data_IF_832128780769
#
_entry.id   IF_832128780769
#
_cell.length_a   1.000
_cell.length_b   1.000
_cell.length_c   1.000
_cell.angle_alpha   90.00
_cell.angle_beta   90.00
_cell.angle_gamma   90.00
#
_symmetry.space_group_name_H-M   'P 1'
#
loop_
_entity.id
_entity.type
_entity.pdbx_description
1 polymer ?
#
# COMPACT_ATOMS: atom_id res chain seq x y z
N UNK A 1 6.91 32.89 -13.18
CA UNK A 1 6.01 32.95 -11.81
C UNK A 1 6.89 32.01 -11.04
N UNK A 2 7.05 32.55 -9.65
CA UNK A 2 8.15 31.94 -8.66
C UNK A 2 7.42 30.79 -8.10
N UNK A 3 8.09 29.99 -7.69
CA UNK A 3 7.52 28.48 -7.15
C UNK A 3 6.64 28.70 -5.80
N UNK A 4 7.04 30.14 -5.25
CA UNK A 4 5.79 30.39 -3.90
C UNK A 4 4.59 31.05 -4.81
N UNK A 5 4.70 31.62 -5.25
CA UNK A 5 3.77 32.24 -6.32
C UNK A 5 2.47 31.22 -7.06
N UNK A 6 3.03 30.22 -7.33
CA UNK A 6 2.32 28.77 -8.14
C UNK A 6 1.72 28.08 -6.61
N UNK A 7 2.73 27.68 -5.16
CA UNK A 7 1.99 27.18 -4.36
C UNK A 7 0.92 28.23 -4.14
N UNK A 8 1.18 29.38 -3.76
CA UNK A 8 0.23 30.17 -2.98
C UNK A 8 -1.56 30.06 -4.40
N UNK A 9 -1.62 30.12 -5.58
CA UNK A 9 -2.04 30.04 -6.27
C UNK A 9 -2.70 28.18 -5.91
N UNK A 10 -2.16 27.62 -5.70
CA UNK A 10 -2.59 26.36 -5.91
C UNK A 10 -3.26 26.11 -4.41
N UNK A 11 -3.10 26.71 -3.13
CA UNK A 11 -4.17 26.99 -2.20
C UNK A 11 -5.09 27.77 -2.48
N UNK A 12 -5.07 28.82 -2.99
CA UNK A 12 -6.35 29.59 -3.54
C UNK A 12 -7.39 28.75 -4.43
N UNK A 13 -6.72 27.79 -5.01
CA UNK A 13 -7.20 26.74 -5.98
C UNK A 13 -8.16 25.97 -5.26
N UNK A 14 -7.41 25.50 -4.48
CA UNK A 14 -8.18 24.19 -3.27
C UNK A 14 -9.03 24.59 -2.87
N UNK A 15 -9.12 26.36 -1.79
CA UNK A 15 -10.48 26.98 -1.20
C UNK A 15 -11.19 27.12 -2.39
N UNK A 16 -11.06 26.83 -3.70
CA UNK A 16 -11.99 27.66 -4.33
C UNK A 16 -12.35 25.83 -4.88
N UNK A 17 -12.10 24.94 -4.76
CA UNK A 17 -12.71 23.14 -4.87
C UNK A 17 -12.12 23.62 -6.56
N UNK A 18 -11.48 24.37 -7.27
CA UNK A 18 -10.68 24.14 -8.91
C UNK A 18 -9.74 23.00 -8.51
N UNK A 19 -10.02 21.61 -8.51
CA UNK A 19 -8.40 20.96 -8.58
C UNK A 19 -7.58 21.29 -10.28
N UNK A 20 -8.51 21.58 -11.31
CA UNK A 20 -7.87 21.25 -12.44
C UNK A 20 -6.77 22.24 -12.41
N UNK A 21 -6.94 23.72 -12.44
CA UNK A 21 -6.51 24.63 -11.76
C UNK A 21 -5.15 24.16 -10.68
N UNK A 22 -5.50 23.62 -10.26
CA UNK A 22 -4.82 23.33 -8.65
C UNK A 22 -3.94 22.33 -8.86
N UNK A 23 -3.91 21.51 -10.02
CA UNK A 23 -3.34 20.12 -10.58
C UNK A 23 -2.31 20.86 -11.68
N UNK A 24 -2.34 21.59 -12.39
CA UNK A 24 -1.16 22.56 -13.14
C UNK A 24 -0.57 23.61 -12.49
N UNK A 25 -1.73 23.74 -11.16
CA UNK A 25 -0.14 24.84 -10.62
C UNK A 25 1.12 23.94 -10.28
N UNK A 26 0.46 22.75 -9.36
CA UNK A 26 1.39 21.81 -8.99
C UNK A 26 2.67 21.07 -10.06
N UNK A 27 2.13 20.98 -10.86
CA UNK A 27 2.58 20.63 -12.31
C UNK A 27 3.66 21.10 -11.84
N UNK A 28 3.40 22.59 -12.74
CA UNK A 28 4.53 23.75 -12.96
C UNK A 28 5.55 23.49 -11.65
N UNK A 29 5.32 23.65 -10.34
CA UNK A 29 5.84 23.58 -9.30
C UNK A 29 6.74 21.97 -9.04
N UNK A 30 6.49 21.00 -9.82
CA UNK A 30 7.22 19.90 -9.93
C UNK A 30 8.19 19.58 -10.85
N UNK A 31 8.08 20.60 -12.19
CA UNK A 31 8.64 20.45 -13.28
C UNK A 31 9.94 21.74 -12.87
N UNK A 32 9.83 22.35 -11.73
CA UNK A 32 10.85 23.03 -11.39
C UNK A 32 11.74 22.38 -10.44
N UNK A 33 12.35 21.25 -10.79
CA UNK A 33 12.82 19.89 -10.80
C UNK A 33 13.80 20.75 -8.97
N UNK A 34 13.33 20.91 -8.36
CA UNK A 34 13.40 21.10 -6.60
C UNK A 34 12.37 20.02 -5.81
N UNK A 35 13.61 19.55 -4.65
CA UNK A 35 12.29 18.57 -3.96
C UNK A 35 11.55 19.14 -3.24
N UNK A 36 9.88 18.65 -3.30
CA UNK A 36 9.17 19.12 -2.97
C UNK A 36 8.74 19.09 -1.68
N UNK A 37 8.67 19.99 -0.57
CA UNK A 37 8.72 19.69 1.21
C UNK A 37 6.76 19.48 1.58
N UNK A 38 7.05 18.69 2.34
CA UNK A 38 5.47 17.42 2.94
C UNK A 38 4.28 18.72 2.62
N UNK A 39 4.13 20.24 2.71
CA UNK A 39 3.49 20.79 2.36
C UNK A 39 3.00 20.76 1.22
N UNK A 40 3.96 20.34 0.01
CA UNK A 40 3.23 20.77 -1.32
C UNK A 40 3.36 19.26 -2.27
N UNK A 41 3.97 18.28 -1.59
CA UNK A 41 4.08 17.27 -1.61
C UNK A 41 2.45 16.88 -1.36
N UNK A 42 1.78 17.70 -0.21
CA UNK A 42 0.49 17.15 0.12
C UNK A 42 -0.63 17.61 -0.92
N UNK A 43 -0.04 18.71 -1.32
CA UNK A 43 -0.83 19.81 -1.99
C UNK A 43 -1.30 19.39 -3.33
N UNK A 44 -0.01 18.57 -3.73
CA UNK A 44 0.14 17.59 -5.42
C UNK A 44 -0.53 16.34 -4.93
N UNK A 45 -0.80 15.68 -4.09
CA UNK A 45 -1.26 14.38 -4.17
C UNK A 45 -2.98 15.02 -3.51
N UNK A 46 -3.60 16.16 -2.87
CA UNK A 46 -5.11 16.27 -2.78
C UNK A 46 -5.47 16.69 -4.33
N UNK A 47 -4.31 17.27 -4.98
CA UNK A 47 -5.14 18.09 -6.38
C UNK A 47 -5.14 17.06 -7.08
N UNK A 48 -4.21 16.29 -7.80
CA UNK A 48 -4.10 14.92 -8.78
C UNK A 48 -6.01 13.78 -8.21
N UNK A 49 -5.45 13.58 -7.19
CA UNK A 49 -6.41 12.61 -6.28
C UNK A 49 -7.71 13.27 -6.72
N UNK A 50 -8.39 14.54 -6.85
CA UNK A 50 -9.77 15.01 -6.75
C UNK A 50 -10.01 15.29 -8.61
N UNK A 51 -9.20 15.75 -9.07
CA UNK A 51 -9.47 15.65 -10.25
C UNK A 51 -9.69 14.13 -11.50
N UNK A 52 -8.37 13.06 -10.44
CA UNK A 52 -8.77 11.38 -10.70
C UNK A 52 -9.73 11.40 -10.38
N UNK A 53 -10.35 11.70 -9.63
CA UNK A 53 -11.81 11.15 -8.64
C UNK A 53 -12.64 11.44 -9.17
N UNK A 54 -12.93 12.76 -9.67
CA UNK A 54 -13.96 13.20 -10.42
C UNK A 54 -14.11 12.08 -11.45
N UNK A 55 -13.32 12.23 -12.59
CA UNK A 55 -13.47 11.38 -13.55
C UNK A 55 -13.88 9.88 -13.81
N UNK A 56 -13.03 9.56 -12.65
CA UNK A 56 -13.26 8.04 -12.44
C UNK A 56 -14.90 7.82 -12.15
N UNK A 57 -15.45 9.02 -11.07
CA UNK A 57 -17.27 9.01 -10.46
C UNK A 57 -17.43 8.99 -12.03
N UNK A 58 -17.31 10.10 -12.25
CA UNK A 58 -18.14 10.20 -14.04
C UNK A 58 -17.90 9.03 -15.06
N UNK A 59 -16.86 8.31 -14.95
CA UNK A 59 -16.89 7.02 -15.76
C UNK A 59 -17.39 6.02 -15.57
N UNK A 60 -17.88 5.63 -13.97
CA UNK A 60 -18.57 4.58 -13.42
C UNK A 60 -20.14 4.56 -13.91
N UNK A 61 -20.32 6.15 -13.63
CA UNK A 61 -21.86 6.48 -13.44
C UNK A 61 -21.94 6.39 -15.39
N UNK A 62 -21.09 6.46 -16.33
CA UNK A 62 -21.52 6.40 -17.89
C UNK A 62 -21.62 4.92 -18.00
N UNK A 63 -20.63 3.83 -17.73
CA UNK A 63 -20.18 2.40 -17.68
C UNK A 63 -21.96 2.13 -17.37
N UNK A 64 -22.62 2.36 -16.28
CA UNK A 64 -23.54 2.16 -15.86
C UNK A 64 -24.68 2.45 -16.77
N UNK A 65 -24.89 3.60 -17.55
CA UNK A 65 -25.38 3.58 -18.15
C UNK A 65 -25.23 2.96 -19.57
N UNK A 66 -24.41 2.95 -19.81
CA UNK A 66 -24.31 1.95 -21.29
C UNK A 66 -24.65 0.87 -21.13
N UNK A 67 -24.46 -0.03 -19.81
CA UNK A 67 -24.99 -1.05 -19.71
C UNK A 67 -26.66 -1.49 -19.76
N UNK A 68 -26.82 -0.35 -19.00
CA UNK A 68 -28.59 -0.54 -19.05
C UNK A 68 -29.02 0.12 -19.83
N UNK A 69 -28.65 0.13 -20.90
CA UNK A 69 -29.41 0.89 -22.17
C UNK A 69 -29.23 -0.74 -23.65
N UNK A 70 -28.96 -1.59 -23.33
CA UNK A 70 -28.89 -2.72 -24.17
C UNK A 70 -30.44 -2.98 -24.49
N UNK A 71 -30.70 -2.75 -25.74
CA UNK A 71 -32.22 -2.83 -27.19
C UNK A 71 -31.91 -1.29 -27.48
N UNK A 72 -31.58 -0.08 -26.98
CA UNK A 72 -31.47 1.43 -27.86
C UNK A 72 -30.14 1.47 -28.62
N UNK A 73 -29.64 0.75 -29.78
CA UNK A 73 -28.33 0.96 -30.12
C UNK A 73 -28.17 2.52 -30.22
N UNK A 74 -29.09 3.47 -30.22
CA UNK A 74 -28.64 4.72 -30.96
C UNK A 74 -28.02 5.74 -29.34
N UNK A 75 -28.83 5.00 -28.27
CA UNK A 75 -28.56 5.58 -27.22
C UNK A 75 -27.02 4.95 -26.01
N UNK A 76 -27.11 3.60 -26.85
CA UNK A 76 -25.75 2.43 -26.59
C UNK A 76 -25.08 3.09 -26.86
N UNK A 77 -24.89 3.52 -28.39
CA UNK A 77 -23.60 4.31 -28.80
C UNK A 77 -23.09 5.60 -28.46
N UNK A 78 -24.11 6.14 -28.27
CA UNK A 78 -24.05 7.56 -27.54
C UNK A 78 -23.69 7.38 -26.21
N UNK A 79 -23.78 6.43 -25.38
CA UNK A 79 -23.09 6.23 -24.48
C UNK A 79 -21.74 5.79 -23.84
N UNK A 80 -21.36 4.84 -25.36
CA UNK A 80 -19.75 4.29 -25.25
C UNK A 80 -19.55 5.20 -25.98
N UNK A 81 -19.57 6.45 -26.55
CA UNK A 81 -18.54 7.04 -27.02
C UNK A 81 -18.16 7.98 -26.10
N UNK A 82 -19.16 8.66 -25.03
CA UNK A 82 -18.59 9.65 -24.37
C UNK A 82 -18.15 8.95 -23.10
N UNK A 83 -18.04 7.20 -23.27
CA UNK A 83 -17.37 6.68 -21.86
C UNK A 83 -15.93 6.71 -22.58
N UNK A 84 -15.64 6.10 -23.90
CA UNK A 84 -14.28 6.70 -24.15
C UNK A 84 -13.80 8.37 -23.86
N UNK A 85 -14.74 9.05 -24.79
CA UNK A 85 -14.01 10.21 -24.07
C UNK A 85 -13.25 10.09 -22.70
N UNK A 86 -14.17 9.73 -21.46
CA UNK A 86 -13.79 10.01 -20.47
C UNK A 86 -12.42 8.96 -19.94
N UNK A 87 -12.22 8.18 -20.53
CA UNK A 87 -10.96 6.99 -20.73
C UNK A 87 -10.05 8.11 -20.82
N UNK A 88 -9.87 8.16 -21.97
CA UNK A 88 -8.90 9.39 -22.53
C UNK A 88 -8.22 10.41 -21.64
N UNK A 89 -9.49 11.10 -21.11
CA UNK A 89 -9.06 12.40 -20.30
C UNK A 89 -8.24 11.39 -19.23
N UNK A 90 -9.39 10.29 -18.18
CA UNK A 90 -8.40 9.39 -17.17
C UNK A 90 -7.37 8.73 -17.55
N UNK A 91 -6.93 8.63 -18.99
CA UNK A 91 -5.31 8.06 -19.11
C UNK A 91 -4.89 9.04 -19.17
N UNK A 92 -4.87 10.01 -19.57
CA UNK A 92 -4.20 11.29 -19.79
C UNK A 92 -3.19 12.24 -18.61
N UNK A 93 -4.42 12.51 -17.77
CA UNK A 93 -4.36 12.73 -16.36
C UNK A 93 -3.26 11.44 -15.62
N UNK A 94 -3.88 10.58 -15.79
CA UNK A 94 -2.76 9.22 -15.16
C UNK A 94 -1.47 9.02 -15.95
N UNK A 95 -1.51 9.58 -16.91
CA UNK A 95 -0.05 9.20 -17.64
C UNK A 95 0.75 10.66 -17.46
N UNK A 96 -0.14 11.89 -17.13
CA UNK A 96 0.75 12.77 -16.93
C UNK A 96 1.30 12.77 -14.96
N UNK A 97 0.86 12.33 -14.17
CA UNK A 97 1.20 12.16 -13.10
C UNK A 97 2.44 11.37 -13.22
N UNK A 98 2.55 10.12 -13.90
CA UNK A 98 3.21 8.74 -13.83
C UNK A 98 4.62 9.44 -14.35
N UNK A 99 4.18 10.67 -15.42
CA UNK A 99 5.34 11.11 -16.07
C UNK A 99 6.33 12.20 -15.06
N UNK A 100 5.29 12.98 -14.22
CA UNK A 100 5.91 13.86 -12.93
C UNK A 100 6.71 12.79 -12.04
N UNK A 101 6.33 11.68 -11.21
CA UNK A 101 6.81 10.70 -10.74
C UNK A 101 7.78 10.67 -11.13
N UNK A 102 8.33 9.83 -12.71
CA UNK A 102 9.59 9.02 -13.20
C UNK A 102 10.31 10.49 -13.16
N UNK A 103 10.40 11.44 -13.71
CA UNK A 103 11.09 12.04 -13.97
C UNK A 103 11.69 13.22 -12.93
N UNK A 104 10.50 13.24 -12.49
CA UNK A 104 10.97 14.77 -11.67
C UNK A 104 10.99 14.01 -9.80
N UNK A 105 9.70 13.33 -9.13
CA UNK A 105 9.87 13.16 -7.92
C UNK A 105 10.42 11.92 -7.55
N UNK A 106 10.78 10.90 -7.93
CA UNK A 106 11.04 9.82 -7.34
C UNK A 106 12.74 9.78 -7.68
N UNK A 107 13.14 10.35 -9.17
CA UNK A 107 14.85 10.62 -8.79
C UNK A 107 15.68 11.75 -7.68
N UNK A 108 14.35 12.43 -7.89
CA UNK A 108 14.86 13.80 -6.22
C UNK A 108 14.38 13.72 -4.80
N UNK A 109 13.88 12.68 -5.11
CA UNK A 109 13.52 12.37 -3.06
C UNK A 109 14.94 11.77 -2.32
N UNK A 110 14.91 13.11 -1.33
CA UNK A 110 16.31 12.21 -0.68
C UNK A 110 15.89 11.28 0.68
N UNK A 111 14.58 11.54 1.31
CA UNK A 111 14.10 10.53 2.22
C UNK A 111 13.14 9.38 1.84
N UNK A 112 13.37 8.55 2.85
CA UNK A 112 13.01 6.99 2.48
C UNK A 112 11.71 7.36 2.70
N UNK A 113 10.81 8.26 3.32
CA UNK A 113 9.25 8.60 3.46
C UNK A 113 9.14 8.90 2.28
N UNK A 114 9.62 10.15 1.55
CA UNK A 114 9.20 10.30 0.43
C UNK A 114 9.34 9.60 -1.33
N UNK A 115 10.14 8.82 -0.58
CA UNK A 115 10.08 7.73 -1.99
C UNK A 115 8.94 6.61 -1.64
N UNK A 116 8.55 6.32 -0.42
CA UNK A 116 7.44 5.76 -0.52
C UNK A 116 6.22 6.28 -0.64
N UNK A 117 5.95 7.29 -0.43
CA UNK A 117 4.87 7.87 -0.52
C UNK A 117 4.60 8.24 -2.41
N UNK A 118 5.94 8.55 -3.11
CA UNK A 118 5.79 8.82 -4.32
C UNK A 118 5.52 6.99 -5.36
N UNK A 119 6.57 5.87 -4.91
CA UNK A 119 5.88 4.83 -5.18
C UNK A 119 4.91 4.17 -4.79
N UNK A 120 4.01 4.25 -4.04
CA UNK A 120 2.56 4.39 -3.36
C UNK A 120 1.89 5.42 -4.59
N UNK A 121 1.80 6.64 -4.69
CA UNK A 121 1.22 7.28 -6.25
C UNK A 121 1.59 6.31 -7.15
N UNK A 122 2.62 5.99 -7.52
CA UNK A 122 2.63 5.86 -8.64
C UNK A 122 2.37 4.04 -8.93
N UNK A 123 1.65 3.35 -7.83
CA UNK A 123 1.01 2.46 -7.77
C UNK A 123 -0.73 2.35 -7.59
N UNK A 124 -1.27 3.53 -7.15
CA UNK A 124 -2.44 4.07 -7.72
C UNK A 124 -2.59 4.47 -8.75
N UNK A 125 -2.05 4.81 -9.83
CA UNK A 125 -2.70 5.70 -10.64
C UNK A 125 -2.01 4.14 -11.80
N UNK A 126 -1.45 3.61 -11.82
CA UNK A 126 -1.40 2.35 -12.35
C UNK A 126 -2.92 1.34 -12.06
N UNK A 127 -3.10 1.24 -11.31
CA UNK A 127 -4.42 0.61 -10.98
C UNK A 127 -5.44 1.68 -11.14
N UNK A 128 -5.41 2.95 -11.71
CA UNK A 128 -6.76 3.77 -12.00
C UNK A 128 -6.81 3.11 -13.48
N UNK A 129 -5.44 3.16 -14.51
CA UNK A 129 -5.26 2.72 -15.36
C UNK A 129 -5.78 1.40 -15.73
N UNK A 130 -5.74 0.39 -14.87
CA UNK A 130 -6.14 -0.77 -15.39
C UNK A 130 -7.63 -0.71 -15.04
N UNK A 131 -8.04 -0.19 -13.93
CA UNK A 131 -9.88 -0.05 -14.05
C UNK A 131 -10.11 0.00 -15.12
N UNK A 132 -9.84 1.05 -16.24
CA UNK A 132 -10.00 1.35 -17.69
C UNK A 132 -9.87 0.55 -19.09
N UNK A 133 -8.38 -0.28 -18.53
CA UNK A 133 -7.89 -0.83 -20.13
C UNK A 133 -8.65 -1.82 -19.97
N UNK A 134 -9.07 -2.23 -21.00
CA UNK A 134 -9.12 -3.30 -22.35
C UNK A 134 -8.23 -4.18 -22.28
N UNK A 135 -8.46 -5.59 -22.99
CA UNK A 135 -7.92 -6.21 -23.51
C UNK A 135 -6.21 -7.01 -22.67
N UNK A 136 -4.80 -7.20 -23.87
CA UNK A 136 -4.04 -7.10 -23.18
C UNK A 136 -3.54 -5.92 -22.06
N UNK A 137 -3.84 -4.98 -22.52
CA UNK A 137 -3.13 -3.73 -22.06
C UNK A 137 -3.63 -3.63 -20.37
N UNK A 138 -4.59 -4.35 -19.86
CA UNK A 138 -4.83 -4.30 -18.80
C UNK A 138 -4.00 -5.43 -17.97
N UNK A 139 -4.02 -6.73 -18.49
CA UNK A 139 -3.23 -7.65 -17.90
C UNK A 139 -1.21 -6.80 -17.45
N UNK A 140 -0.45 -6.49 -18.27
CA UNK A 140 0.48 -5.65 -18.16
C UNK A 140 0.18 -4.45 -16.51
N UNK A 141 -0.88 -3.50 -17.28
CA UNK A 141 -1.01 -2.67 -16.25
C UNK A 141 -1.31 -3.31 -14.80
N UNK A 142 -2.24 -4.40 -14.73
CA UNK A 142 -2.43 -4.73 -13.31
C UNK A 142 -1.44 -5.87 -12.59
N UNK A 143 -0.71 -6.31 -13.80
CA UNK A 143 0.55 -7.08 -13.05
C UNK A 143 1.57 -5.85 -12.20
N UNK A 144 1.58 -4.94 -12.88
CA UNK A 144 2.47 -3.58 -12.39
C UNK A 144 2.24 -3.05 -11.01
N UNK A 145 0.67 -3.27 -10.68
CA UNK A 145 -0.37 -2.82 -10.11
C UNK A 145 -0.26 -3.62 -8.75
N UNK A 146 -0.30 -5.13 -8.85
CA UNK A 146 0.33 -5.69 -7.81
C UNK A 146 1.53 -5.76 -7.37
N UNK A 147 2.75 -5.85 -8.46
CA UNK A 147 4.13 -5.51 -8.44
C UNK A 147 4.18 -4.54 -7.31
N UNK A 148 3.46 -3.43 -7.45
CA UNK A 148 3.93 -1.85 -6.78
C UNK A 148 3.11 -2.52 -5.31
N UNK A 149 1.90 -3.08 -5.34
CA UNK A 149 1.59 -3.23 -4.10
C UNK A 149 2.10 -4.51 -2.87
N UNK A 150 2.66 -5.18 -3.54
CA UNK A 150 3.73 -6.48 -2.75
C UNK A 150 4.88 -5.73 -2.27
N UNK A 151 5.70 -5.03 -3.22
CA UNK A 151 6.60 -4.32 -3.02
C UNK A 151 6.60 -3.25 -1.46
N UNK A 152 5.46 -2.49 -2.03
CA UNK A 152 4.99 -1.68 -1.05
C UNK A 152 4.54 -2.27 1.00
N UNK A 153 4.19 -3.39 0.44
CA UNK A 153 3.42 -4.34 1.83
C UNK A 153 4.95 -4.80 2.21
N UNK A 154 6.17 -5.51 1.53
CA UNK A 154 7.38 -5.78 1.97
C UNK A 154 8.06 -4.49 2.84
N UNK A 155 7.92 -3.59 2.39
CA UNK A 155 8.73 -2.28 2.69
C UNK A 155 7.81 -2.19 4.28
N UNK A 156 6.43 -1.86 4.04
CA UNK A 156 5.86 -1.67 5.42
C UNK A 156 5.81 -2.75 6.52
N UNK A 157 5.79 -4.29 5.90
CA UNK A 157 6.64 -5.41 6.55
C UNK A 157 7.60 -5.07 7.25
N UNK A 158 8.89 -4.68 6.37
CA UNK A 158 10.45 -4.58 6.80
C UNK A 158 10.18 -3.33 7.89
N UNK A 159 9.78 -2.32 7.57
CA UNK A 159 9.45 -1.01 8.39
C UNK A 159 8.75 -1.47 10.20
N UNK A 160 7.41 -2.09 9.46
CA UNK A 160 7.32 -2.44 11.13
C UNK A 160 8.02 -3.56 11.55
N UNK A 161 8.60 -4.32 10.88
CA UNK A 161 9.73 -5.75 11.47
C UNK A 161 10.65 -5.14 11.97
N UNK A 162 11.26 -3.64 11.74
CA UNK A 162 12.02 -2.99 13.34
C UNK A 162 11.58 -2.62 14.27
N UNK A 163 10.28 -2.92 14.49
CA UNK A 163 9.72 -2.84 15.83
C UNK A 163 10.04 -4.06 16.18
N UNK A 164 11.46 -4.32 16.79
CA UNK A 164 12.30 -5.83 17.57
C UNK A 164 11.14 -5.85 18.35
N UNK A 165 9.82 -7.08 18.45
CA UNK A 165 9.76 -7.88 19.34
C UNK A 165 10.41 -9.11 20.43
N UNK A 166 11.12 -8.72 21.27
CA UNK A 166 12.12 -9.59 22.08
C UNK A 166 10.96 -10.55 23.08
N UNK A 167 11.00 -11.72 22.75
CA UNK A 167 10.06 -12.50 23.41
C UNK A 167 11.31 -13.56 24.43
N UNK A 168 11.27 -13.21 26.11
CA UNK A 168 11.88 -14.36 26.41
C UNK A 168 11.36 -14.82 27.60
N UNK A 169 11.62 -16.09 27.54
CA UNK A 169 10.75 -17.05 28.48
C UNK A 169 11.74 -17.26 29.69
N UNK A 170 11.44 -17.16 30.69
CA UNK A 170 12.16 -17.51 31.91
C UNK A 170 11.43 -18.92 32.59
N UNK A 171 11.96 -19.64 33.23
CA UNK A 171 11.45 -21.05 34.02
C UNK A 171 12.61 -20.64 35.51
N UNK A 172 11.50 -20.20 36.58
CA UNK A 172 11.80 -20.46 37.87
C UNK A 172 10.90 -21.09 38.88
N UNK A 173 11.97 -21.82 39.76
CA UNK A 173 11.70 -22.72 41.09
C UNK A 173 11.57 -22.13 42.39
N UNK A 174 10.71 -21.64 43.10
CA UNK A 174 10.29 -21.69 44.35
C UNK A 174 9.69 -22.43 45.01
N UNK A 175 10.38 -22.85 46.24
CA UNK A 175 9.26 -23.09 47.50
C UNK A 175 8.42 -24.41 47.39
N UNK A 176 8.94 -25.49 46.46
CA UNK A 176 7.87 -26.58 45.57
C UNK A 176 6.97 -26.27 44.38
N UNK A 177 6.93 -25.14 44.34
CA UNK A 177 5.79 -24.43 42.81
C UNK A 177 6.96 -24.25 41.23
N UNK A 178 6.72 -24.45 40.28
CA UNK A 178 7.31 -24.23 38.74
C UNK A 178 6.41 -23.18 38.58
N UNK A 179 7.05 -22.02 38.39
CA UNK A 179 6.62 -20.78 37.56
C UNK A 179 7.35 -20.77 36.45
N UNK A 180 6.40 -20.78 35.06
CA UNK A 180 6.29 -20.28 33.86
C UNK A 180 6.57 -18.81 33.49
N UNK A 181 7.20 -18.30 33.50
CA UNK A 181 6.68 -16.50 33.03
C UNK A 181 7.41 -16.13 31.93
N UNK A 182 6.32 -15.50 31.39
CA UNK A 182 6.69 -15.05 29.57
C UNK A 182 6.34 -13.45 29.98
N UNK A 183 7.81 -13.10 29.76
CA UNK A 183 8.47 -11.59 29.21
C UNK A 183 8.29 -11.02 27.84
N UNK A 184 7.08 -10.30 27.46
CA UNK A 184 7.02 -9.56 26.59
C UNK A 184 7.76 -8.26 26.73
N UNK A 185 8.87 -7.75 26.14
CA UNK A 185 9.25 -6.28 26.14
C UNK A 185 8.90 -5.75 24.82
N UNK A 186 8.50 -4.52 24.64
CA UNK A 186 8.39 -4.06 23.00
C UNK A 186 9.27 -2.95 23.60
N UNK A 187 10.40 -2.73 22.61
CA UNK A 187 11.40 -1.50 21.92
C UNK A 187 10.66 -0.48 21.39
N UNK A 188 10.50 0.82 21.89
CA UNK A 188 10.67 1.14 20.76
C UNK A 188 11.66 2.52 20.63
N UNK A 189 12.54 2.14 19.58
CA UNK A 189 13.32 3.19 18.75
C UNK A 189 13.51 4.17 17.93
N UNK A 190 13.43 5.66 18.99
CA UNK A 190 13.33 6.60 17.96
C UNK A 190 14.52 6.77 18.34
N UNK A 191 15.08 7.72 17.27
CA UNK A 191 16.61 8.41 16.53
C UNK A 191 17.05 8.75 17.76
N UNK A 192 16.81 9.33 19.36
CA UNK A 192 17.80 9.39 20.34
C UNK A 192 17.17 9.28 21.64
N UNK A 193 16.21 8.46 21.77
CA UNK A 193 15.74 7.55 22.89
C UNK A 193 15.10 6.64 22.88
N UNK A 194 15.25 5.23 23.68
CA UNK A 194 14.57 4.53 23.53
C UNK A 194 13.49 4.19 25.07
N UNK A 195 12.31 3.93 24.75
CA UNK A 195 11.63 3.39 25.42
C UNK A 195 11.23 1.98 25.93
N UNK A 196 11.27 0.91 27.33
CA UNK A 196 10.96 -0.12 27.48
C UNK A 196 9.80 -0.11 28.37
N UNK A 197 8.82 -0.73 27.15
CA UNK A 197 7.45 -1.30 28.26
C UNK A 197 7.39 -2.73 28.30
N UNK A 198 7.50 -3.49 29.56
CA UNK A 198 7.31 -4.95 29.68
C UNK A 198 6.49 -5.57 30.75
N UNK A 199 5.75 -6.12 29.39
CA UNK A 199 4.63 -6.81 30.31
C UNK A 199 4.91 -8.52 31.33
N UNK A 200 4.95 -9.09 32.21
CA UNK A 200 5.20 -9.88 32.90
C UNK A 200 3.71 -10.45 32.83
N UNK A 201 3.56 -12.29 32.38
CA UNK A 201 2.85 -12.69 32.72
C UNK A 201 3.42 -14.33 33.57
N UNK A 202 3.03 -14.99 34.45
CA UNK A 202 3.13 -15.77 34.88
C UNK A 202 2.12 -16.83 35.65
N UNK A 203 2.32 -18.15 34.82
CA UNK A 203 1.02 -19.36 35.12
C UNK A 203 1.91 -20.23 36.26
N UNK A 204 1.16 -20.22 37.45
CA UNK A 204 1.51 -21.59 37.78
C UNK A 204 1.01 -22.88 37.55
N UNK A 205 2.19 -23.84 37.40
CA UNK A 205 2.11 -24.95 37.39
C UNK A 205 1.98 -26.24 38.22
N UNK A 206 1.04 -26.20 38.97
CA UNK A 206 0.53 -27.01 39.83
C UNK A 206 0.63 -28.57 40.05
N UNK A 207 1.47 -28.94 41.17
CA UNK A 207 1.64 -30.60 40.85
C UNK A 207 0.61 -31.69 40.37
N UNK A 208 0.65 -32.51 39.33
CA UNK A 208 0.42 -34.26 39.15
C UNK A 208 1.34 -35.31 38.92
N UNK A 209 1.69 -36.00 40.07
CA UNK A 209 3.00 -36.71 40.32
C UNK A 209 2.88 -37.77 39.53
N UNK A 210 3.51 -37.41 38.17
CA UNK A 210 4.38 -38.76 37.83
C UNK A 210 3.45 -40.63 37.62
N UNK A 211 3.27 -41.00 36.47
CA UNK A 211 3.43 -42.35 35.90
C UNK A 211 3.18 -42.10 34.32
N UNK A 212 4.40 -43.04 33.65
CA UNK A 212 5.03 -43.16 32.43
C UNK A 212 4.12 -43.91 31.33
N UNK A 213 2.99 -43.13 31.07
CA UNK A 213 1.83 -43.83 29.79
C UNK A 213 1.19 -42.93 28.99
N UNK A 214 1.13 -42.01 28.90
CA UNK A 214 0.63 -41.11 27.99
C UNK A 214 1.52 -40.22 26.70
N UNK A 215 2.93 -40.65 26.86
CA UNK A 215 3.98 -40.39 25.81
C UNK A 215 3.20 -40.50 24.62
N UNK A 216 2.66 -41.64 24.64
CA UNK A 216 2.19 -42.28 23.48
C UNK A 216 0.00 -41.82 22.27
N UNK A 217 -0.01 -41.18 22.91
CA UNK A 217 -1.48 -40.62 22.48
C UNK A 217 -0.83 -39.11 22.04
N UNK A 218 -0.11 -38.36 22.04
CA UNK A 218 -0.03 -37.10 21.31
C UNK A 218 1.12 -36.78 20.49
N UNK A 219 1.30 -38.04 19.72
CA UNK A 219 2.60 -38.21 18.31
C UNK A 219 1.44 -38.19 17.23
N UNK A 220 0.39 -38.00 17.03
CA UNK A 220 -1.09 -37.65 15.53
C UNK A 220 -0.95 -35.95 15.48
N UNK A 221 -1.00 -35.13 16.79
CA UNK A 221 -1.28 -34.04 16.35
C UNK A 221 -0.15 -32.93 16.17
N UNK A 222 0.85 -33.44 16.44
CA UNK A 222 1.91 -32.46 15.65
C UNK A 222 2.28 -32.42 14.18
N UNK A 223 1.75 -33.45 13.68
CA UNK A 223 2.51 -33.65 12.20
C UNK A 223 1.38 -33.31 11.28
N UNK A 224 0.76 -33.53 11.44
CA UNK A 224 -0.58 -32.29 10.59
C UNK A 224 -0.36 -31.07 10.60
N UNK A 225 0.07 -30.14 11.45
CA UNK A 225 0.67 -29.14 11.16
C UNK A 225 1.87 -28.33 10.70
N UNK A 226 2.87 -29.33 10.87
CA UNK A 226 3.72 -28.80 10.02
C UNK A 226 4.51 -29.72 8.68
N UNK A 227 2.68 -30.24 8.03
CA UNK A 227 2.98 -30.87 6.97
C UNK A 227 2.42 -29.52 5.72
N UNK A 228 1.53 -28.45 6.23
CA UNK A 228 0.82 -27.30 5.62
C UNK A 228 1.79 -26.44 5.30
N UNK A 229 2.82 -26.06 6.22
CA UNK A 229 3.72 -25.17 6.22
C UNK A 229 4.93 -25.29 5.20
N UNK A 230 4.91 -26.94 4.56
CA UNK A 230 6.02 -27.33 4.03
C UNK A 230 5.94 -26.86 2.33
N UNK A 231 4.67 -27.09 2.26
CA UNK A 231 3.96 -27.22 0.56
C UNK A 231 3.98 -25.73 -0.20
N UNK A 232 4.03 -24.82 1.05
CA UNK A 232 3.70 -23.17 0.40
C UNK A 232 5.39 -23.21 -0.25
N UNK A 233 6.49 -23.28 0.09
CA UNK A 233 7.76 -23.47 -0.06
C UNK A 233 8.88 -23.96 -1.32
N UNK A 234 7.22 -24.71 -1.43
CA UNK A 234 8.25 -25.49 -3.29
C UNK A 234 7.74 -25.20 -3.98
N UNK A 235 6.48 -24.30 -3.87
CA UNK A 235 5.68 -23.71 -5.27
C UNK A 235 6.45 -22.82 -6.16
N UNK A 236 7.96 -22.03 -5.70
CA UNK A 236 7.72 -20.41 -6.02
C UNK A 236 9.09 -20.45 -7.08
N UNK A 237 10.25 -21.41 -7.43
CA UNK A 237 11.24 -21.54 -8.29
C UNK A 237 11.33 -21.70 -9.31
N UNK A 238 9.96 -21.90 -10.05
CA UNK A 238 9.79 -21.92 -11.42
C UNK A 238 9.76 -20.92 -12.24
N UNK A 239 9.46 -20.15 -12.00
CA UNK A 239 8.76 -19.08 -13.60
C UNK A 239 10.01 -17.85 -13.54
N UNK A 240 10.91 -17.96 -13.07
CA UNK A 240 12.62 -17.16 -13.57
C UNK A 240 13.15 -17.88 -14.66
N UNK A 241 12.65 -18.14 -15.64
CA UNK A 241 13.64 -18.49 -16.69
C UNK A 241 13.51 -18.22 -18.04
N UNK A 242 11.90 -17.77 -18.35
CA UNK A 242 11.56 -17.16 -19.76
C UNK A 242 10.51 -16.10 -19.84
N UNK A 243 11.04 -14.72 -19.47
CA UNK A 243 10.63 -13.29 -20.60
C UNK A 243 11.69 -12.46 -19.86
#
# INVERSE_FOLDING_TARGET
>A
MDKSDLVQKAKLAEQAERYDDMAAAMKAVTEGGVELSNEERNLLSVAFKNVVGARRSSWRVISSIEQKTEGNEKKQQMAREYREKIETELQDICNDVLGLLEKFLIPNASQAESKVFYLKMKGDYFRYLSEVASGESKTSKCIVCVYLASYLAIILSVVLSCLSFFCSIYLSIYQSSIYLSFVLSICLSISHLSIYLSIVLSIVLSEVCVSHTLIYLWRPAIISTLTATNRFAQICPKLMQES
#
